data_IF_075517433604
#
_entry.id   IF_075517433604
#
_cell.length_a   1.000
_cell.length_b   1.000
_cell.length_c   1.000
_cell.angle_alpha   90.00
_cell.angle_beta   90.00
_cell.angle_gamma   90.00
#
_symmetry.space_group_name_H-M   'P 1'
#
loop_
_entity.id
_entity.type
_entity.pdbx_description
1 polymer ?
#
# COMPACT_ATOMS: atom_id res chain seq x y z
N UNK A 1 -7.98 -16.01 -43.49
CA UNK A 1 -8.28 -16.25 -42.08
C UNK A 1 -6.95 -16.14 -41.08
N UNK A 2 -7.41 -14.66 -40.24
CA UNK A 2 -6.27 -15.23 -39.18
C UNK A 2 -6.44 -15.45 -38.40
N UNK A 3 -5.53 -16.58 -37.62
CA UNK A 3 -5.96 -17.22 -36.69
C UNK A 3 -6.54 -16.56 -35.16
N UNK A 4 -7.16 -17.50 -34.62
CA UNK A 4 -7.85 -16.67 -33.47
C UNK A 4 -6.79 -16.94 -32.14
N UNK A 5 -7.29 -15.40 -32.36
CA UNK A 5 -6.01 -15.10 -30.66
C UNK A 5 -5.53 -16.00 -29.43
N UNK A 6 -4.62 -16.45 -29.04
CA UNK A 6 -4.48 -17.82 -28.67
C UNK A 6 -5.32 -17.11 -27.12
N UNK A 7 -6.26 -18.10 -26.96
CA UNK A 7 -7.24 -18.04 -25.14
C UNK A 7 -5.41 -17.98 -24.17
N UNK A 8 -5.76 -17.04 -23.79
CA UNK A 8 -5.11 -16.42 -23.02
C UNK A 8 -5.54 -16.95 -21.60
N UNK A 9 -4.88 -18.11 -20.78
CA UNK A 9 -5.32 -18.59 -19.60
C UNK A 9 -5.07 -17.50 -18.73
N UNK A 10 -5.90 -16.92 -18.03
CA UNK A 10 -5.97 -15.74 -16.88
C UNK A 10 -5.75 -16.48 -15.79
N UNK A 11 -4.78 -15.85 -14.46
CA UNK A 11 -5.08 -16.66 -13.59
C UNK A 11 -6.31 -16.01 -12.78
N UNK A 12 -6.49 -16.78 -12.02
CA UNK A 12 -8.02 -16.77 -11.16
C UNK A 12 -8.16 -15.05 -10.65
N UNK A 13 -6.59 -14.60 -10.06
CA UNK A 13 -6.87 -13.55 -9.72
C UNK A 13 -7.13 -12.52 -10.85
N UNK A 14 -6.82 -13.02 -11.79
CA UNK A 14 -6.72 -11.58 -13.28
C UNK A 14 -8.34 -12.07 -13.58
N UNK A 15 -8.90 -12.65 -13.49
CA UNK A 15 -9.92 -13.43 -13.61
C UNK A 15 -11.01 -12.69 -13.03
N UNK A 16 -10.85 -12.54 -11.80
CA UNK A 16 -11.75 -11.92 -10.99
C UNK A 16 -11.97 -10.34 -10.69
N UNK A 17 -10.38 -9.93 -11.24
CA UNK A 17 -10.19 -8.65 -11.65
C UNK A 17 -10.91 -8.04 -13.24
N UNK A 18 -10.62 -8.98 -13.95
CA UNK A 18 -11.35 -8.44 -14.81
C UNK A 18 -13.26 -8.53 -15.05
N UNK A 19 -13.59 -9.22 -14.45
CA UNK A 19 -15.24 -9.28 -14.06
C UNK A 19 -15.25 -8.19 -13.32
N UNK A 20 -14.80 -8.02 -12.07
CA UNK A 20 -14.83 -6.86 -11.22
C UNK A 20 -15.16 -5.45 -11.96
N UNK A 21 -14.34 -4.77 -12.94
CA UNK A 21 -13.94 -4.10 -13.82
C UNK A 21 -15.13 -3.64 -14.72
N UNK A 22 -15.60 -5.02 -15.29
CA UNK A 22 -16.42 -4.86 -16.18
C UNK A 22 -17.64 -4.73 -15.81
N UNK A 23 -18.06 -5.37 -14.13
CA UNK A 23 -19.44 -4.79 -13.81
C UNK A 23 -19.54 -3.20 -13.20
N UNK A 24 -18.34 -3.08 -12.75
CA UNK A 24 -18.54 -1.64 -11.73
C UNK A 24 -17.18 -0.84 -11.85
N UNK A 25 -17.15 0.47 -11.82
CA UNK A 25 -16.00 1.30 -11.23
C UNK A 25 -14.95 0.63 -9.68
N UNK A 26 -14.10 0.16 -10.32
CA UNK A 26 -12.97 0.08 -9.40
C UNK A 26 -12.22 1.16 -8.49
N UNK A 27 -12.66 1.36 -7.08
CA UNK A 27 -11.59 2.57 -6.76
C UNK A 27 -10.09 2.16 -6.17
N UNK A 28 -9.19 3.03 -6.64
CA UNK A 28 -7.67 2.56 -5.99
C UNK A 28 -7.63 3.70 -4.70
N UNK A 29 -6.96 3.03 -3.78
CA UNK A 29 -7.03 4.29 -2.52
C UNK A 29 -5.94 5.37 -2.51
N UNK A 30 -5.91 6.25 -2.02
CA UNK A 30 -5.64 7.67 -2.19
C UNK A 30 -3.94 7.75 -1.31
N UNK A 31 -3.38 9.10 -1.35
CA UNK A 31 -2.18 8.66 -0.88
C UNK A 31 -1.57 8.76 0.40
N UNK A 32 -0.89 7.38 0.36
CA UNK A 32 -0.15 7.67 1.92
C UNK A 32 0.58 8.37 2.51
N UNK A 33 1.43 8.92 1.67
CA UNK A 33 2.05 10.39 2.68
C UNK A 33 1.17 11.52 3.17
N UNK A 34 0.11 11.38 2.50
CA UNK A 34 -0.68 12.83 2.83
C UNK A 34 -1.53 12.31 4.48
N UNK A 35 -1.74 10.85 4.33
CA UNK A 35 -2.58 10.43 5.44
C UNK A 35 -1.37 10.41 6.78
N UNK A 36 0.19 9.92 6.57
CA UNK A 36 0.72 9.33 7.43
C UNK A 36 1.04 10.83 8.47
N UNK A 37 0.97 12.18 7.36
CA UNK A 37 1.32 13.51 7.74
C UNK A 37 0.50 14.40 8.85
N UNK A 38 -0.93 13.57 8.95
CA UNK A 38 -1.42 13.56 9.99
C UNK A 38 -1.11 13.30 11.14
N UNK A 39 -0.24 12.08 11.62
CA UNK A 39 -0.14 11.58 12.56
C UNK A 39 0.98 11.97 13.53
N UNK A 40 1.59 13.45 12.88
CA UNK A 40 2.83 13.94 13.48
C UNK A 40 3.46 13.27 14.28
N UNK A 41 4.75 12.23 12.93
CA UNK A 41 5.69 11.36 13.38
C UNK A 41 6.83 12.22 13.74
N UNK A 42 7.54 11.77 14.44
CA UNK A 42 8.75 11.94 15.33
C UNK A 42 9.58 11.05 14.67
N UNK A 43 11.11 11.58 14.79
CA UNK A 43 11.95 10.82 14.22
C UNK A 43 12.56 9.60 14.88
N UNK A 44 11.72 9.34 16.05
CA UNK A 44 11.80 8.07 17.02
C UNK A 44 10.71 6.98 16.39
N UNK A 45 9.98 7.31 15.84
CA UNK A 45 8.76 6.67 15.19
C UNK A 45 9.50 6.23 14.22
N UNK A 46 10.40 6.56 13.71
CA UNK A 46 11.57 5.87 12.31
C UNK A 46 12.23 5.17 13.17
N UNK A 47 12.35 5.08 13.98
CA UNK A 47 13.51 3.92 14.48
C UNK A 47 12.88 2.58 14.88
N UNK A 48 13.97 1.58 15.04
CA UNK A 48 13.93 0.68 15.82
C UNK A 48 15.00 -0.11 16.05
N UNK A 49 15.00 -1.39 17.38
CA UNK A 49 16.09 -1.89 17.79
C UNK A 49 16.15 -3.03 16.96
N UNK A 50 15.06 -3.69 15.89
CA UNK A 50 15.11 -4.96 15.67
C UNK A 50 16.08 -4.93 14.37
N UNK A 51 16.24 -3.63 14.06
CA UNK A 51 17.12 -3.64 12.37
C UNK A 51 17.99 -2.87 12.53
N UNK A 52 18.80 -2.34 13.94
CA UNK A 52 19.70 -1.18 14.17
C UNK A 52 19.32 -0.30 13.74
N UNK A 53 18.05 0.64 13.83
CA UNK A 53 17.70 1.85 13.44
C UNK A 53 18.02 2.63 13.98
N UNK A 54 18.27 2.46 15.22
CA UNK A 54 18.14 3.15 16.17
C UNK A 54 19.92 3.86 16.64
N UNK A 55 20.70 3.00 15.42
CA UNK A 55 22.30 3.74 15.92
C UNK A 55 22.72 4.33 14.30
N UNK A 56 21.32 3.93 13.46
CA UNK A 56 21.86 5.02 12.15
C UNK A 56 21.83 6.13 12.18
N UNK A 57 23.19 7.01 11.44
CA UNK A 57 23.88 8.22 11.92
C UNK A 57 22.90 9.16 10.85
N UNK A 58 22.47 8.88 9.84
CA UNK A 58 21.16 10.15 9.38
C UNK A 58 19.44 9.78 9.87
N UNK A 59 19.23 11.20 9.80
CA UNK A 59 17.74 11.43 10.32
C UNK A 59 17.33 10.36 9.56
N UNK A 60 15.95 9.87 9.80
CA UNK A 60 14.76 8.71 9.41
C UNK A 60 13.94 9.18 8.90
N UNK A 61 13.53 9.97 9.57
CA UNK A 61 11.88 11.25 9.45
C UNK A 61 11.86 11.27 8.52
N UNK A 62 10.57 11.04 7.29
CA UNK A 62 10.35 11.42 6.08
C UNK A 62 10.42 10.07 4.83
N UNK A 63 11.19 9.06 5.31
CA UNK A 63 11.42 7.32 5.20
C UNK A 63 9.79 6.91 5.27
N UNK A 64 8.97 7.26 4.62
CA UNK A 64 7.50 6.62 5.28
C UNK A 64 7.72 5.00 4.88
N UNK A 65 8.88 4.74 4.02
CA UNK A 65 8.19 3.11 4.10
C UNK A 65 8.67 2.40 4.73
N UNK A 66 9.39 2.63 5.98
CA UNK A 66 10.25 2.27 7.27
C UNK A 66 9.32 2.14 7.80
N UNK A 67 8.01 2.98 8.02
CA UNK A 67 6.84 3.07 9.18
C UNK A 67 6.13 1.33 8.65
N UNK A 68 6.40 0.73 7.41
CA UNK A 68 5.82 -0.87 7.63
C UNK A 68 6.70 -1.32 8.41
N UNK A 69 7.71 -0.88 8.56
CA UNK A 69 8.52 -1.89 10.01
C UNK A 69 8.65 -1.35 11.32
N UNK A 70 8.53 0.07 11.30
CA UNK A 70 8.58 0.75 12.84
C UNK A 70 7.70 0.90 13.04
N UNK A 71 6.49 1.50 12.30
CA UNK A 71 4.93 1.42 13.07
C UNK A 71 3.82 1.11 11.99
N UNK A 72 4.05 -0.27 11.95
CA UNK A 72 2.99 -1.39 11.23
C UNK A 72 1.49 -0.81 11.86
N UNK A 73 1.35 -0.30 13.01
CA UNK A 73 0.17 -0.26 13.18
C UNK A 73 -0.17 0.97 12.80
N UNK A 74 0.48 1.98 12.59
CA UNK A 74 0.37 3.45 11.73
C UNK A 74 -0.34 2.80 9.86
N UNK A 75 0.28 2.37 9.58
CA UNK A 75 0.27 1.69 7.99
C UNK A 75 -0.92 1.18 8.31
N UNK A 76 -1.25 -0.21 9.01
CA UNK A 76 -2.49 -0.67 8.88
C UNK A 76 -3.69 0.22 9.15
N UNK A 77 -3.48 0.96 9.96
CA UNK A 77 -4.37 1.86 10.05
C UNK A 77 -5.05 2.63 9.13
N UNK A 78 -3.92 3.17 8.20
CA UNK A 78 -4.50 4.02 6.66
C UNK A 78 -5.07 2.97 5.95
N UNK A 79 -4.74 1.83 5.43
CA UNK A 79 -5.64 0.84 4.98
C UNK A 79 -6.99 0.78 4.92
N UNK A 80 -6.97 0.65 6.25
CA UNK A 80 -8.33 0.40 6.78
C UNK A 80 -9.33 1.61 6.82
N UNK A 81 -8.62 2.79 6.65
CA UNK A 81 -9.46 3.69 6.45
C UNK A 81 -9.86 4.10 5.01
N UNK A 82 -8.95 3.17 4.19
CA UNK A 82 -8.97 3.39 2.45
C UNK A 82 -10.29 2.51 2.17
N UNK A 83 -10.10 1.43 2.99
CA UNK A 83 -10.95 0.32 2.45
C UNK A 83 -12.45 0.85 3.35
N UNK A 84 -12.36 1.46 4.10
CA UNK A 84 -13.80 1.77 4.90
C UNK A 84 -14.42 3.07 4.54
N UNK A 85 -13.11 3.94 3.51
CA UNK A 85 -13.87 4.64 2.96
C UNK A 85 -14.37 3.85 0.84
N UNK A 86 -14.24 2.71 0.85
CA UNK A 86 -14.88 2.05 -0.23
C UNK A 86 -13.73 2.32 -1.68
N UNK A 87 -12.44 1.96 -0.80
CA UNK A 87 -11.36 1.52 -1.71
C UNK A 87 -11.38 -0.18 -2.18
N UNK A 88 -11.37 0.00 -2.91
CA UNK A 88 -11.49 -1.84 -4.09
C UNK A 88 -10.13 -2.40 -4.21
N UNK A 89 -9.32 -1.40 -4.45
CA UNK A 89 -7.61 -1.68 -4.42
C UNK A 89 -6.62 -0.63 -3.54
N UNK A 90 -5.88 -1.25 -2.79
CA UNK A 90 -4.61 -0.33 -1.99
C UNK A 90 -3.02 -0.79 -2.51
N UNK A 91 -2.50 0.08 -2.60
CA UNK A 91 -1.17 0.61 -3.13
C UNK A 91 -0.11 0.03 -1.54
N UNK A 92 0.58 -0.70 -2.01
CA UNK A 92 2.03 -1.18 -0.77
C UNK A 92 2.52 0.45 -0.46
N UNK A 93 3.16 0.12 1.01
CA UNK A 93 3.59 1.38 1.68
C UNK A 93 5.08 0.54 0.96
N UNK A 94 5.36 1.39 -0.13
CA UNK A 94 7.18 1.04 -1.25
C UNK A 94 6.75 2.27 -2.08
#
# INVERSE_FOLDING_TARGET
MTPPPPSIIHSKIENDLILALSNRILIIDGAMGTMIQRYKLEESDFRCNEYELNTHKHPLKGNNDLLSITRPDVILEIHQKYLEAGADIIETNT
#
